data_IF_593575152457
#
_entry.id   IF_593575152457
#
_cell.length_a   1.000
_cell.length_b   1.000
_cell.length_c   1.000
_cell.angle_alpha   90.00
_cell.angle_beta   90.00
_cell.angle_gamma   90.00
#
_symmetry.space_group_name_H-M   'P 1'
#
loop_
_entity.id
_entity.type
_entity.pdbx_description
1 polymer ?
#
# COMPACT_ATOMS: atom_id res chain seq x y z
N UNK A 1 -13.70 23.06 -11.60
CA UNK A 1 -12.61 22.40 -10.52
C UNK A 1 -13.36 22.35 -9.19
N UNK A 2 -13.88 22.84 -8.52
CA UNK A 2 -14.69 22.68 -7.30
C UNK A 2 -15.64 20.73 -7.54
N UNK A 3 -16.71 21.04 -8.32
CA UNK A 3 -17.44 20.33 -8.65
C UNK A 3 -16.92 18.70 -9.54
N UNK A 4 -15.50 18.49 -9.83
CA UNK A 4 -14.58 17.43 -10.24
C UNK A 4 -13.91 16.69 -8.75
N UNK A 5 -13.52 17.67 -7.91
CA UNK A 5 -12.67 17.86 -6.52
C UNK A 5 -14.03 17.03 -5.80
N UNK A 6 -15.04 17.47 -5.63
CA UNK A 6 -16.18 16.40 -5.02
C UNK A 6 -16.45 15.70 -5.27
N UNK A 7 -16.38 15.20 -6.92
CA UNK A 7 -16.94 13.80 -7.27
C UNK A 7 -15.97 13.25 -7.08
N UNK A 8 -14.41 13.20 -7.23
CA UNK A 8 -13.25 12.66 -7.12
C UNK A 8 -13.33 11.78 -5.51
N UNK A 9 -13.56 12.92 -4.56
CA UNK A 9 -13.67 12.50 -3.33
C UNK A 9 -15.09 11.71 -3.16
N UNK A 10 -16.28 11.88 -3.50
CA UNK A 10 -16.95 11.01 -3.29
C UNK A 10 -16.80 9.26 -4.13
N UNK A 11 -16.38 9.66 -5.49
CA UNK A 11 -16.05 8.19 -6.00
C UNK A 11 -14.70 7.73 -5.05
N UNK A 12 -13.76 8.32 -4.03
CA UNK A 12 -12.97 7.31 -3.16
C UNK A 12 -13.60 6.88 -2.22
N UNK A 13 -15.01 7.24 -1.86
CA UNK A 13 -15.31 6.62 -0.28
C UNK A 13 -15.93 5.01 -1.21
N UNK A 14 -16.72 4.93 -1.68
CA UNK A 14 -16.57 3.84 -1.98
C UNK A 14 -15.11 2.70 -1.98
N UNK A 15 -14.29 3.29 -3.18
CA UNK A 15 -12.84 2.42 -2.66
C UNK A 15 -12.54 2.42 -2.01
N UNK A 16 -12.60 3.35 -0.29
CA UNK A 16 -11.75 3.06 0.30
C UNK A 16 -12.97 2.25 1.33
N UNK A 17 -14.02 1.83 1.20
CA UNK A 17 -14.42 1.37 1.84
C UNK A 17 -14.62 -0.37 1.72
N UNK A 18 -13.89 -0.35 0.19
CA UNK A 18 -13.97 -1.81 -0.33
C UNK A 18 -12.46 -2.07 -0.08
N UNK A 19 -11.50 -1.35 -0.01
CA UNK A 19 -10.45 -1.66 0.37
C UNK A 19 -10.62 -2.27 2.10
N UNK A 20 -11.11 -1.60 3.20
CA UNK A 20 -10.75 -1.55 4.16
C UNK A 20 -11.50 -2.84 4.23
N UNK A 21 -12.69 -3.41 3.20
CA UNK A 21 -13.54 -4.76 3.96
C UNK A 21 -12.51 -5.38 3.39
N UNK A 22 -11.55 -5.41 2.43
CA UNK A 22 -11.16 -6.51 1.65
C UNK A 22 -9.91 -6.93 2.65
N UNK A 23 -9.48 -6.16 3.15
CA UNK A 23 -7.78 -6.48 3.73
C UNK A 23 -8.69 -6.59 5.18
N UNK A 24 -9.87 -5.99 5.84
CA UNK A 24 -10.26 -6.67 7.09
C UNK A 24 -10.51 -8.16 6.40
N UNK A 25 -11.17 -8.65 5.73
CA UNK A 25 -11.32 -10.40 5.67
C UNK A 25 -10.12 -10.68 5.06
N UNK A 26 -9.32 -10.15 4.51
CA UNK A 26 -8.04 -11.08 4.27
C UNK A 26 -7.77 -11.07 5.48
N UNK A 27 -7.24 -10.43 6.39
CA UNK A 27 -6.53 -10.47 8.07
C UNK A 27 -7.30 -11.52 8.16
N UNK A 28 -8.73 -11.64 8.45
CA UNK A 28 -9.32 -12.73 9.42
C UNK A 28 -9.17 -14.30 8.40
N UNK A 29 -9.10 -14.49 7.32
CA UNK A 29 -8.40 -15.48 6.29
C UNK A 29 -7.58 -16.07 6.76
N UNK A 30 -6.76 -15.48 7.68
CA UNK A 30 -5.03 -16.24 7.90
C UNK A 30 -5.16 -16.96 8.72
N UNK A 31 -4.68 -17.86 8.14
CA UNK A 31 -4.70 -19.04 9.16
C UNK A 31 -3.76 -18.57 10.71
N UNK A 32 -4.43 -18.71 11.44
CA UNK A 32 -3.94 -19.04 13.12
C UNK A 32 -4.15 -18.28 13.87
N UNK A 33 -4.14 -18.42 15.62
CA UNK A 33 -4.97 -17.72 16.59
C UNK A 33 -4.19 -16.32 16.81
N UNK A 34 -5.20 -15.31 16.55
CA UNK A 34 -4.83 -13.73 17.41
C UNK A 34 -4.31 -13.59 18.27
N UNK A 35 -5.38 -14.35 19.45
CA UNK A 35 -4.71 -14.43 21.17
C UNK A 35 -3.03 -14.94 21.07
N UNK A 36 -2.30 -16.42 20.44
CA UNK A 36 -1.32 -16.87 20.75
C UNK A 36 -0.41 -16.42 19.70
N UNK A 37 -0.88 -15.46 18.72
CA UNK A 37 0.09 -14.86 17.80
C UNK A 37 0.43 -13.61 18.48
N UNK A 38 -0.22 -12.74 19.49
CA UNK A 38 -0.22 -11.72 20.29
C UNK A 38 0.26 -11.09 20.93
N UNK A 39 0.11 -12.82 22.50
CA UNK A 39 0.28 -13.22 23.94
C UNK A 39 1.52 -14.20 23.74
N UNK A 40 2.23 -14.75 22.53
CA UNK A 40 3.07 -16.32 22.43
C UNK A 40 2.54 -17.15 24.03
N UNK A 41 4.09 -17.24 24.86
CA UNK A 41 3.67 -18.38 25.74
C UNK A 41 3.11 -17.74 26.64
N UNK A 42 2.23 -16.70 26.57
CA UNK A 42 1.40 -16.23 27.88
C UNK A 42 -0.01 -16.71 27.61
N UNK A 43 -0.13 -17.05 26.13
CA UNK A 43 -1.66 -17.53 25.81
C UNK A 43 -2.20 -18.80 26.59
N UNK A 44 -2.79 -18.76 28.05
CA UNK A 44 -3.56 -19.25 27.97
C UNK A 44 -4.92 -19.47 27.57
N UNK A 45 -5.96 -20.42 27.82
CA UNK A 45 -6.79 -20.30 27.82
C UNK A 45 -8.14 -19.36 28.27
N UNK A 46 -8.10 -18.99 29.03
CA UNK A 46 -8.36 -17.77 30.20
C UNK A 46 -8.46 -16.91 29.65
N UNK A 47 -6.66 -16.15 29.16
CA UNK A 47 -6.25 -14.79 28.69
C UNK A 47 -6.63 -14.81 27.65
N UNK A 48 -6.98 -16.33 26.02
CA UNK A 48 -7.63 -16.06 25.35
C UNK A 48 -8.68 -15.29 25.03
N UNK A 49 -10.12 -16.38 26.13
CA UNK A 49 -11.25 -15.67 26.24
C UNK A 49 -11.44 -14.35 26.34
N UNK A 50 -10.51 -14.07 27.37
CA UNK A 50 -10.78 -12.28 27.63
C UNK A 50 -10.31 -11.77 26.63
N UNK A 51 -9.02 -12.20 25.73
CA UNK A 51 -8.57 -11.40 24.39
C UNK A 51 -10.06 -11.08 24.02
N UNK A 52 -10.44 -12.48 23.53
CA UNK A 52 -11.48 -12.72 22.07
C UNK A 52 -12.99 -11.45 22.59
N UNK A 53 -13.03 -11.47 23.81
CA UNK A 53 -14.46 -10.52 24.26
C UNK A 53 -13.59 -9.21 24.17
N UNK A 54 -12.77 -9.05 24.64
CA UNK A 54 -12.12 -7.68 24.77
C UNK A 54 -11.84 -6.89 23.45
N UNK A 55 -11.59 -7.43 22.44
CA UNK A 55 -11.50 -7.14 21.01
C UNK A 55 -12.85 -7.46 20.17
N UNK A 56 -14.10 -8.10 20.75
CA UNK A 56 -15.15 -8.19 19.90
C UNK A 56 -15.02 -9.32 19.10
N UNK A 57 -13.54 -10.15 18.99
CA UNK A 57 -13.64 -11.36 18.16
C UNK A 57 -14.19 -12.50 17.99
N UNK A 58 -15.22 -12.47 19.10
CA UNK A 58 -16.23 -13.71 19.26
C UNK A 58 -17.46 -13.05 19.00
N UNK A 59 -17.55 -12.11 18.39
CA UNK A 59 -18.77 -11.68 17.60
C UNK A 59 -18.88 -11.52 16.21
N UNK A 60 -20.24 -11.42 15.61
CA UNK A 60 -20.47 -11.71 13.97
C UNK A 60 -19.39 -10.88 13.06
N UNK A 61 -18.11 -11.71 12.17
CA UNK A 61 -17.86 -10.40 11.29
C UNK A 61 -18.25 -9.48 10.75
N UNK A 62 -19.17 -8.98 10.11
CA UNK A 62 -20.40 -7.98 9.93
C UNK A 62 -20.42 -6.78 11.32
N UNK A 63 -20.05 -7.53 12.22
CA UNK A 63 -20.31 -6.63 13.83
C UNK A 63 -19.00 -6.12 13.88
N UNK A 64 -18.13 -6.78 13.84
CA UNK A 64 -16.63 -6.55 14.00
C UNK A 64 -16.16 -5.45 13.07
N UNK A 65 -16.67 -5.57 11.72
CA UNK A 65 -16.17 -4.86 10.62
C UNK A 65 -17.15 -3.33 10.51
N UNK A 66 -17.79 -3.56 11.50
CA UNK A 66 -19.05 -2.62 11.61
C UNK A 66 -18.17 -1.64 13.02
N UNK A 67 -17.55 -2.41 14.45
CA UNK A 67 -17.08 -1.77 15.21
C UNK A 67 -15.55 -0.58 14.70
N UNK A 68 -14.65 -1.91 13.78
CA UNK A 68 -13.44 -1.18 13.05
C UNK A 68 -13.69 -0.07 12.47
N UNK A 69 -15.03 0.36 11.20
CA UNK A 69 -15.39 0.83 10.53
C UNK A 69 -15.79 2.68 11.41
N UNK A 70 -16.27 2.44 12.26
CA UNK A 70 -16.64 3.17 13.22
C UNK A 70 -15.47 4.13 14.00
N UNK A 71 -14.38 3.06 14.21
CA UNK A 71 -13.18 3.42 15.09
C UNK A 71 -12.50 4.11 13.63
N UNK A 72 -12.71 3.62 12.60
CA UNK A 72 -11.27 4.33 11.55
C UNK A 72 -12.05 5.91 10.99
N UNK A 73 -13.47 5.99 11.12
CA UNK A 73 -14.42 7.02 10.67
C UNK A 73 -13.87 8.28 11.41
N UNK A 74 -13.37 7.94 13.29
CA UNK A 74 -13.32 8.95 14.02
C UNK A 74 -11.88 9.47 14.22
N UNK A 75 -10.99 8.11 13.30
CA UNK A 75 -9.47 8.31 13.18
C UNK A 75 -8.24 7.65 14.22
N UNK A 76 -9.31 6.92 15.15
CA UNK A 76 -8.78 5.88 15.95
C UNK A 76 -8.43 4.22 14.93
N UNK A 77 -7.31 4.08 14.81
CA UNK A 77 -6.99 3.26 13.70
C UNK A 77 -6.63 1.58 14.72
N UNK A 78 -6.56 2.01 16.17
CA UNK A 78 -6.14 1.17 16.84
C UNK A 78 -4.43 1.01 17.07
N UNK A 79 -3.94 -0.26 17.88
CA UNK A 79 -2.71 -0.67 17.62
C UNK A 79 -2.37 -1.96 16.79
N UNK A 80 -0.65 -2.05 16.18
CA UNK A 80 -0.71 -2.85 15.33
C UNK A 80 -0.34 -4.24 16.43
N UNK A 81 -1.13 -5.43 16.26
CA UNK A 81 -1.23 -6.52 16.53
C UNK A 81 0.12 -7.19 16.68
N UNK A 82 1.33 -6.47 15.51
CA UNK A 82 2.49 -7.33 15.38
C UNK A 82 3.86 -6.62 16.51
N UNK A 83 3.13 -5.39 16.15
CA UNK A 83 4.76 -4.03 16.87
C UNK A 83 3.99 -3.70 18.38
N UNK A 84 3.06 -3.69 18.57
CA UNK A 84 2.21 -3.30 19.76
C UNK A 84 2.25 -2.01 19.96
N UNK A 85 1.84 -1.10 18.94
CA UNK A 85 1.84 0.47 19.08
C UNK A 85 1.20 0.79 17.86
N UNK A 86 0.61 2.32 18.39
CA UNK A 86 -0.40 2.63 17.62
C UNK A 86 0.05 2.92 15.75
N UNK A 87 -1.02 2.39 15.30
CA UNK A 87 -1.15 2.18 13.94
C UNK A 87 -0.63 3.48 13.30
N UNK A 88 -0.88 5.20 13.97
CA UNK A 88 -0.93 6.29 13.44
C UNK A 88 0.30 6.62 13.05
N UNK A 89 1.33 6.02 14.60
CA UNK A 89 2.41 6.48 14.75
C UNK A 89 3.40 5.85 13.33
N UNK A 90 3.16 4.73 13.22
CA UNK A 90 3.82 4.00 12.07
C UNK A 90 3.51 4.60 10.65
N UNK A 91 2.43 5.05 10.53
CA UNK A 91 1.88 5.33 9.28
C UNK A 91 2.59 6.87 8.95
N UNK A 92 2.91 7.63 10.16
CA UNK A 92 3.31 9.03 10.43
C UNK A 92 4.73 9.13 10.25
N UNK A 93 5.71 7.65 10.73
CA UNK A 93 6.94 7.70 10.59
C UNK A 93 7.32 6.94 8.89
N UNK A 94 6.51 6.85 8.48
CA UNK A 94 6.69 6.25 6.87
C UNK A 94 6.24 7.16 5.81
N UNK A 95 5.47 7.79 6.13
CA UNK A 95 4.70 8.69 5.26
C UNK A 95 5.43 9.69 4.61
N UNK A 96 6.28 10.70 5.21
CA UNK A 96 7.45 11.29 5.01
C UNK A 96 8.03 10.67 3.89
N UNK A 97 8.84 9.27 4.13
CA UNK A 97 9.61 9.10 2.87
C UNK A 97 8.86 8.62 1.54
N UNK A 98 7.19 7.51 1.92
CA UNK A 98 6.68 7.36 0.63
C UNK A 98 6.39 8.86 -0.20
N UNK A 99 5.79 9.84 0.72
CA UNK A 99 6.11 11.11 -0.29
C UNK A 99 7.41 11.75 -0.81
N UNK A 100 8.33 11.58 -0.23
CA UNK A 100 9.62 11.68 -0.69
C UNK A 100 10.46 11.08 -2.20
N UNK A 101 9.65 9.78 -2.03
CA UNK A 101 9.83 9.02 -3.17
C UNK A 101 8.81 8.82 -4.26
N UNK A 102 7.84 9.01 -3.95
CA UNK A 102 6.51 9.50 -4.77
C UNK A 102 7.07 10.73 -5.74
N UNK A 103 7.24 12.33 -5.19
CA UNK A 103 7.61 13.18 -5.66
C UNK A 103 9.06 12.96 -6.51
N UNK A 104 9.88 12.63 -5.93
CA UNK A 104 11.11 12.75 -6.83
C UNK A 104 10.94 11.37 -7.93
N UNK A 105 10.35 10.69 -7.58
CA UNK A 105 9.87 9.89 -9.26
C UNK A 105 8.79 10.27 -9.78
N UNK A 106 8.07 10.82 -9.34
CA UNK A 106 6.84 11.83 -10.36
C UNK A 106 7.58 12.60 -10.87
N UNK A 107 9.07 13.52 -10.68
CA UNK A 107 9.90 14.40 -11.11
C UNK A 107 10.66 13.57 -12.31
N UNK A 108 11.19 12.74 -11.63
CA UNK A 108 12.25 12.11 -12.86
C UNK A 108 11.28 11.21 -14.25
N UNK A 109 10.21 10.80 -13.93
CA UNK A 109 9.18 10.28 -14.89
C UNK A 109 8.58 10.96 -15.51
N UNK A 110 8.20 12.04 -15.32
CA UNK A 110 8.20 13.76 -15.86
C UNK A 110 9.04 14.19 -16.73
N UNK A 111 9.97 14.58 -16.53
CA UNK A 111 11.53 14.95 -17.20
C UNK A 111 11.63 14.18 -18.38
N UNK A 112 11.90 12.56 -18.05
CA UNK A 112 12.69 11.71 -19.13
C UNK A 112 11.56 11.58 -19.96
N UNK A 113 10.01 11.47 -19.04
CA UNK A 113 9.30 11.04 -19.68
C UNK A 113 8.64 12.03 -21.08
N UNK A 114 8.28 12.95 -20.32
CA UNK A 114 8.43 14.26 -21.25
C UNK A 114 8.96 14.76 -22.91
N UNK A 115 10.37 14.87 -21.98
CA UNK A 115 11.74 14.74 -23.06
C UNK A 115 11.04 13.76 -24.24
N UNK A 116 11.31 12.49 -23.80
CA UNK A 116 11.19 11.13 -24.59
C UNK A 116 9.79 11.33 -25.45
N UNK A 117 9.06 11.56 -24.83
CA UNK A 117 7.65 11.53 -25.71
C UNK A 117 7.60 13.44 -26.78
N UNK A 118 8.34 14.18 -26.56
CA UNK A 118 8.43 15.30 -27.44
C UNK A 118 9.69 14.50 -28.54
N UNK A 119 10.16 14.40 -28.34
CA UNK A 119 11.41 13.91 -29.89
C UNK A 119 11.13 12.52 -30.20
N UNK A 120 10.04 11.75 -30.08
CA UNK A 120 9.44 10.43 -30.30
C UNK A 120 8.74 11.45 -31.85
N UNK A 121 7.99 12.23 -30.91
CA UNK A 121 6.74 12.81 -31.64
C UNK A 121 7.46 14.00 -32.57
N UNK A 122 8.48 14.62 -32.53
CA UNK A 122 9.38 15.22 -33.79
C UNK A 122 10.26 14.60 -34.61
N UNK A 123 10.21 13.17 -34.64
CA UNK A 123 10.88 12.57 -35.65
C UNK A 123 9.91 11.44 -35.81
N UNK A 124 9.09 11.19 -35.84
CA UNK A 124 7.26 10.74 -36.02
C UNK A 124 8.09 9.78 -37.46
N UNK A 125 7.78 8.06 -37.02
CA UNK A 125 7.90 7.67 -38.11
C UNK A 125 9.73 6.98 -38.57
N UNK A 126 10.09 7.65 -37.71
CA UNK A 126 12.03 7.87 -37.61
C UNK A 126 12.35 6.23 -36.47
N UNK A 127 13.56 5.84 -36.79
CA UNK A 127 14.35 4.83 -35.99
C UNK A 127 14.46 5.30 -34.65
N UNK A 128 14.16 6.75 -34.66
CA UNK A 128 14.41 7.10 -33.17
C UNK A 128 12.90 7.07 -32.48
N UNK A 129 11.81 7.18 -33.01
CA UNK A 129 10.80 7.32 -32.49
C UNK A 129 10.50 5.61 -32.14
N UNK A 130 11.07 4.68 -32.84
CA UNK A 130 10.87 3.44 -32.94
C UNK A 130 11.06 2.88 -31.69
N UNK A 131 12.74 3.61 -31.56
CA UNK A 131 14.16 3.45 -29.99
C UNK A 131 12.91 3.61 -28.76
N UNK A 132 12.52 4.85 -28.83
CA UNK A 132 11.86 5.24 -27.78
C UNK A 132 10.23 4.57 -27.24
N UNK A 133 9.92 4.69 -28.32
CA UNK A 133 8.54 3.49 -27.88
C UNK A 133 8.55 2.35 -27.79
N UNK A 134 10.21 1.14 -28.60
CA UNK A 134 10.44 -0.26 -27.79
C UNK A 134 10.43 -0.12 -26.13
N UNK A 135 11.71 1.24 -25.94
CA UNK A 135 12.10 1.35 -24.22
C UNK A 135 10.65 1.67 -23.67
N UNK A 136 9.82 2.58 -23.69
CA UNK A 136 8.73 2.49 -23.21
C UNK A 136 7.62 1.80 -23.09
N UNK A 137 7.95 0.73 -24.16
CA UNK A 137 7.05 -0.45 -23.86
C UNK A 137 7.22 -1.54 -22.69
N UNK A 138 8.89 -1.93 -23.17
CA UNK A 138 9.09 -2.64 -22.25
C UNK A 138 9.29 -2.46 -20.63
N UNK A 139 9.03 -0.94 -20.62
CA UNK A 139 8.82 -0.56 -18.92
C UNK A 139 7.70 -0.55 -18.43
N UNK A 140 6.49 -0.27 -19.12
CA UNK A 140 5.26 -0.69 -19.33
C UNK A 140 4.98 -2.15 -19.19
N UNK A 141 5.50 -2.95 -19.89
CA UNK A 141 4.94 -4.30 -20.21
C UNK A 141 5.79 -5.28 -18.65
N UNK A 142 7.09 -4.44 -18.10
CA UNK A 142 7.45 -6.07 -17.05
C UNK A 142 6.87 -5.46 -15.42
N UNK A 143 6.30 -6.60 -14.88
CA UNK A 143 5.65 -6.28 -13.65
C UNK A 143 6.80 -5.54 -13.17
N UNK A 144 5.89 -4.36 -12.31
CA UNK A 144 6.70 -3.29 -11.57
C UNK A 144 7.50 -4.25 -10.49
N UNK A 145 6.95 -5.34 -10.06
CA UNK A 145 7.59 -5.95 -8.81
C UNK A 145 8.97 -6.47 -9.50
N UNK A 146 8.95 -7.33 -10.58
CA UNK A 146 9.92 -7.55 -11.16
C UNK A 146 10.91 -6.78 -11.63
N UNK A 147 10.86 -5.26 -11.85
CA UNK A 147 11.71 -4.12 -11.86
C UNK A 147 12.21 -3.72 -10.06
N UNK A 148 11.71 -3.66 -9.74
CA UNK A 148 11.71 -3.92 -8.19
C UNK A 148 12.90 -4.39 -7.31
N UNK A 149 12.75 -5.92 -7.75
CA UNK A 149 13.48 -6.95 -7.58
C UNK A 149 15.01 -7.10 -8.35
N UNK A 150 14.50 -6.97 -9.72
CA UNK A 150 16.20 -6.35 -10.54
C UNK A 150 16.76 -5.56 -10.30
N UNK A 151 16.61 -4.18 -9.74
CA UNK A 151 16.81 -3.14 -9.58
C UNK A 151 17.68 -3.29 -8.06
N UNK A 152 16.87 -3.95 -7.14
CA UNK A 152 17.11 -4.11 -5.82
C UNK A 152 18.49 -5.11 -6.26
N UNK A 153 18.45 -5.72 -6.94
CA UNK A 153 19.73 -7.22 -7.19
C UNK A 153 20.78 -6.06 -7.85
N UNK A 154 20.51 -5.35 -8.84
CA UNK A 154 21.48 -4.65 -9.38
C UNK A 154 22.17 -3.70 -8.33
N UNK A 155 21.46 -2.87 -7.73
CA UNK A 155 22.00 -1.61 -6.63
C UNK A 155 22.51 -2.24 -5.43
N UNK A 156 21.58 -3.14 -4.76
CA UNK A 156 22.18 -4.12 -3.21
C UNK A 156 23.31 -4.81 -3.38
N UNK A 157 22.92 -5.57 -4.81
CA UNK A 157 23.65 -6.70 -4.64
C UNK A 157 25.35 -6.55 -5.69
N UNK A 158 24.96 -6.10 -6.50
CA UNK A 158 26.27 -5.95 -7.54
C UNK A 158 27.01 -4.70 -7.97
N UNK A 159 26.41 -3.58 -7.14
CA UNK A 159 27.24 -2.47 -7.13
C UNK A 159 26.93 -2.18 -5.86
N UNK A 160 26.68 -3.15 -4.97
CA UNK A 160 26.99 -2.61 -3.23
C UNK A 160 28.80 -2.04 -3.08
N UNK A 161 29.19 -2.81 -3.09
CA UNK A 161 30.57 -2.70 -3.05
C UNK A 161 31.63 -1.34 -4.04
N UNK A 162 30.90 -1.04 -4.76
CA UNK A 162 31.78 0.22 -6.33
C UNK A 162 31.08 1.19 -5.76
#
# INVERSE_FOLDING_TARGET
MIRYIARRVVLAIPVLIGILFITFVLNRLIPGDPCRAMLGEKATDEVCDAFFKRYGLDQPMIVQFGYYLGRVVTGDLGDSMRFGRPVTDMLMERLPVTIELALLSLLVATIVGVILGVVAAYWQNSPVDLFTMIFANLGVSIPVFVLGLLSAYLFAVILKDT
#
